data_IF_722893201409
#
_entry.id   IF_722893201409
#
_cell.length_a   1.000
_cell.length_b   1.000
_cell.length_c   1.000
_cell.angle_alpha   90.00
_cell.angle_beta   90.00
_cell.angle_gamma   90.00
#
_symmetry.space_group_name_H-M   'P 1'
#
loop_
_entity.id
_entity.type
_entity.pdbx_description
1 polymer ?
#
# COMPACT_ATOMS: atom_id res chain seq x y z
N UNK A 1 15.54 3.72 -1.28
CA UNK A 1 15.69 4.26 0.24
C UNK A 1 16.18 3.85 1.06
N UNK A 2 16.40 2.31 1.05
CA UNK A 2 17.16 1.58 2.14
C UNK A 2 18.48 1.60 2.43
N UNK A 3 19.32 1.91 0.81
CA UNK A 3 20.63 2.03 0.75
C UNK A 3 21.04 3.29 0.90
N UNK A 4 19.96 3.77 1.13
CA UNK A 4 20.77 5.52 1.14
C UNK A 4 20.43 5.73 2.88
N UNK A 5 19.95 4.93 3.67
CA UNK A 5 19.60 4.51 5.07
C UNK A 5 21.09 4.44 5.28
N UNK A 6 21.69 2.83 4.61
CA UNK A 6 22.62 2.70 5.06
C UNK A 6 24.07 3.82 4.86
N UNK A 7 23.81 4.25 3.73
CA UNK A 7 25.02 5.31 3.51
C UNK A 7 24.83 6.31 3.98
N UNK A 8 23.92 6.37 4.66
CA UNK A 8 23.71 7.80 6.06
C UNK A 8 24.20 6.97 7.38
N UNK A 9 24.83 6.15 7.65
CA UNK A 9 24.77 5.45 8.83
C UNK A 9 23.49 5.20 10.02
N UNK A 10 22.58 5.02 9.19
CA UNK A 10 21.21 4.22 9.49
C UNK A 10 20.99 2.85 9.40
N UNK A 11 20.03 2.63 9.25
CA UNK A 11 19.53 1.31 9.11
C UNK A 11 18.61 1.29 8.25
N UNK A 12 18.36 0.22 7.26
CA UNK A 12 17.94 0.10 5.54
C UNK A 12 17.12 -1.66 6.19
N UNK A 13 15.97 -1.21 5.85
CA UNK A 13 15.53 -2.73 5.25
C UNK A 13 14.72 -2.38 3.81
N UNK A 14 14.65 -3.83 2.98
CA UNK A 14 13.88 -3.65 1.65
C UNK A 14 12.78 -4.71 2.14
N UNK A 15 11.46 -4.69 1.42
CA UNK A 15 10.44 -5.36 1.42
C UNK A 15 9.59 -5.21 0.31
N UNK A 16 10.12 -6.58 -0.27
CA UNK A 16 9.68 -6.87 -2.22
C UNK A 16 7.92 -7.77 -1.65
N UNK A 17 7.93 -8.82 -0.90
CA UNK A 17 7.20 -9.37 -1.04
C UNK A 17 6.11 -9.12 0.75
N UNK A 18 5.10 -9.84 0.54
CA UNK A 18 4.07 -9.26 1.66
C UNK A 18 4.48 -10.00 2.83
N UNK A 19 4.83 -11.47 2.70
CA UNK A 19 5.15 -12.20 4.07
C UNK A 19 6.35 -12.12 4.40
N UNK A 20 7.43 -10.93 4.15
CA UNK A 20 8.25 -10.32 4.80
C UNK A 20 7.76 -9.62 5.71
N UNK A 21 7.13 -8.91 5.96
CA UNK A 21 6.47 -7.78 6.58
C UNK A 21 6.83 -8.32 7.98
N UNK A 22 6.03 -9.16 8.53
CA UNK A 22 6.53 -9.28 9.91
C UNK A 22 7.81 -9.48 10.65
N UNK A 23 8.57 -9.96 9.83
CA UNK A 23 9.78 -10.43 10.23
C UNK A 23 11.22 -8.84 10.33
N UNK A 24 10.59 -8.35 9.46
CA UNK A 24 11.25 -6.71 9.25
C UNK A 24 10.64 -5.89 9.96
N UNK A 25 9.30 -5.89 10.19
CA UNK A 25 8.91 -4.98 11.33
C UNK A 25 9.20 -5.24 12.63
N UNK A 26 9.78 -6.30 12.85
CA UNK A 26 10.43 -7.15 13.96
C UNK A 26 11.71 -6.49 14.45
N UNK A 27 12.63 -6.89 13.40
CA UNK A 27 13.82 -6.58 13.48
C UNK A 27 14.13 -4.69 13.61
N UNK A 28 13.12 -4.21 12.72
CA UNK A 28 12.93 -2.63 12.75
C UNK A 28 12.83 -1.88 14.05
N UNK A 29 12.02 -2.48 15.10
CA UNK A 29 11.37 -1.98 16.57
C UNK A 29 12.11 -2.50 17.22
N UNK A 30 13.04 -3.60 17.26
CA UNK A 30 14.32 -4.29 18.37
C UNK A 30 15.48 -3.02 17.87
N UNK A 31 15.55 -2.83 16.96
CA UNK A 31 16.93 -1.94 16.63
C UNK A 31 17.01 -0.95 17.47
N UNK A 32 18.17 -0.36 17.45
CA UNK A 32 18.55 1.13 18.44
C UNK A 32 19.08 1.83 17.40
N UNK A 33 18.28 2.74 16.83
CA UNK A 33 18.36 4.01 16.69
C UNK A 33 17.40 3.78 14.92
N UNK A 34 17.55 4.86 14.00
CA UNK A 34 16.82 5.40 13.40
C UNK A 34 16.97 4.00 12.07
N UNK A 35 15.15 3.79 11.90
CA UNK A 35 15.36 2.41 10.29
C UNK A 35 13.96 3.27 9.57
N UNK A 36 14.87 2.88 8.18
CA UNK A 36 13.83 3.13 7.00
C UNK A 36 13.75 1.63 6.69
N UNK A 37 12.34 1.68 6.11
CA UNK A 37 11.85 0.34 5.53
C UNK A 37 11.42 0.69 4.42
N UNK A 38 12.08 0.15 3.00
CA UNK A 38 11.68 0.76 1.87
C UNK A 38 10.85 -0.51 1.54
N UNK A 39 9.13 -0.75 1.84
CA UNK A 39 8.14 -1.14 0.94
C UNK A 39 7.92 -1.27 -0.34
N UNK A 40 8.01 -2.03 -1.04
CA UNK A 40 7.46 -1.93 -2.93
C UNK A 40 5.94 -2.24 -2.33
N UNK A 41 5.40 -1.28 -3.37
CA UNK A 41 3.36 -1.80 -3.09
C UNK A 41 2.87 -1.59 -4.26
N UNK A 42 1.51 -1.78 -4.18
CA UNK A 42 1.12 -1.79 -5.34
C UNK A 42 0.02 -0.87 -5.40
N UNK A 43 0.73 0.06 -6.49
CA UNK A 43 0.62 1.73 -6.42
C UNK A 43 -1.07 1.79 -7.23
N UNK A 44 -1.90 0.88 -7.57
CA UNK A 44 -3.19 0.73 -7.87
C UNK A 44 -3.95 0.40 -6.85
N UNK A 45 -3.56 -0.18 -5.65
CA UNK A 45 -4.28 -0.61 -4.47
C UNK A 45 -5.28 0.40 -4.31
N UNK A 46 -6.46 0.95 -4.30
CA UNK A 46 -7.52 1.93 -3.96
C UNK A 46 -7.55 1.99 -2.29
N UNK A 47 -7.39 3.49 -1.63
CA UNK A 47 -7.93 3.24 -0.56
C UNK A 47 -8.97 3.66 -0.52
N UNK A 48 -10.00 3.06 0.07
CA UNK A 48 -11.16 2.56 0.61
C UNK A 48 -11.50 3.08 2.07
N UNK A 49 -12.55 4.21 2.10
CA UNK A 49 -13.14 3.82 3.85
C UNK A 49 -13.70 2.55 3.94
N UNK A 50 -13.77 2.51 5.25
CA UNK A 50 -15.10 1.43 5.75
C UNK A 50 -16.27 1.04 5.37
N UNK A 51 -16.76 2.35 4.90
CA UNK A 51 -18.04 2.87 4.78
C UNK A 51 -17.86 3.43 3.62
N UNK A 52 -18.88 3.01 2.57
CA UNK A 52 -19.01 3.84 1.32
C UNK A 52 -20.37 4.35 0.98
N UNK A 53 -20.67 5.32 1.56
CA UNK A 53 -21.74 6.41 1.08
C UNK A 53 -22.19 6.00 -0.81
N UNK A 54 -23.46 6.45 -0.74
CA UNK A 54 -23.79 5.91 -2.28
C UNK A 54 -23.10 7.38 -3.28
N UNK A 55 -22.93 8.45 -2.94
CA UNK A 55 -22.50 9.45 -3.49
C UNK A 55 -20.98 9.02 -3.35
N UNK A 56 -20.59 9.08 -2.52
CA UNK A 56 -18.77 8.71 -2.45
C UNK A 56 -18.40 7.78 -3.77
N UNK A 57 -19.52 6.77 -3.43
CA UNK A 57 -19.40 5.17 -4.48
C UNK A 57 -19.71 5.62 -6.24
N UNK A 58 -20.49 6.46 -6.10
CA UNK A 58 -20.62 7.56 -7.77
C UNK A 58 -19.44 8.33 -8.34
N UNK A 59 -19.08 9.13 -7.41
CA UNK A 59 -18.22 9.86 -7.46
C UNK A 59 -16.70 9.28 -7.62
N UNK A 60 -16.47 8.14 -7.32
CA UNK A 60 -15.65 7.39 -6.97
C UNK A 60 -15.33 6.68 -8.84
N UNK A 61 -16.59 5.85 -9.01
CA UNK A 61 -16.82 5.32 -10.41
C UNK A 61 -16.49 6.52 -11.34
N UNK A 62 -16.83 7.74 -11.54
CA UNK A 62 -16.62 8.59 -12.35
C UNK A 62 -15.36 8.63 -12.32
N UNK A 63 -14.83 9.32 -11.65
CA UNK A 63 -13.29 9.87 -11.20
C UNK A 63 -12.36 8.64 -11.90
N UNK A 64 -12.58 7.27 -11.85
CA UNK A 64 -11.58 6.41 -12.20
C UNK A 64 -12.10 5.86 -13.79
N UNK A 65 -12.76 6.76 -14.80
CA UNK A 65 -12.96 6.80 -15.92
C UNK A 65 -11.67 7.53 -16.89
N UNK A 66 -11.22 8.15 -15.92
CA UNK A 66 -9.91 9.05 -16.64
C UNK A 66 -8.98 9.03 -15.56
N UNK A 67 -8.66 8.06 -14.80
CA UNK A 67 -7.97 7.72 -14.00
C UNK A 67 -6.41 6.80 -14.57
N UNK A 68 -5.30 7.75 -14.44
CA UNK A 68 -4.21 6.38 -15.43
C UNK A 68 -4.37 4.97 -14.55
N UNK A 69 -3.94 4.04 -14.61
CA UNK A 69 -3.87 2.41 -14.19
C UNK A 69 -5.59 2.11 -13.96
N UNK A 70 -6.54 2.29 -14.61
CA UNK A 70 -8.04 2.28 -14.64
C UNK A 70 -8.07 0.67 -14.34
N UNK A 71 -7.40 -0.02 -15.64
CA UNK A 71 -7.99 -1.32 -15.70
C UNK A 71 -7.00 -2.30 -14.39
N UNK A 72 -6.03 -1.87 -13.98
CA UNK A 72 -5.31 -2.46 -12.82
C UNK A 72 -6.13 -1.99 -11.23
N UNK A 73 -6.57 -1.00 -10.86
CA UNK A 73 -7.40 -0.24 -10.16
C UNK A 73 -8.76 -1.07 -10.02
N UNK A 74 -9.21 -1.25 -11.20
CA UNK A 74 -10.81 -2.17 -11.77
C UNK A 74 -10.60 -3.58 -11.15
N UNK A 75 -9.28 -4.10 -11.37
CA UNK A 75 -9.01 -5.19 -11.44
C UNK A 75 -8.93 -5.73 -9.37
N UNK A 76 -7.97 -4.70 -8.84
CA UNK A 76 -7.90 -4.64 -7.35
C UNK A 76 -9.09 -4.63 -6.61
N UNK A 77 -9.58 -3.88 -7.35
CA UNK A 77 -11.58 -3.64 -6.39
C UNK A 77 -12.26 -4.65 -6.40
N UNK A 78 -11.78 -5.56 -7.41
CA UNK A 78 -12.44 -6.62 -7.39
C UNK A 78 -12.35 -7.72 -6.53
N UNK A 79 -11.33 -7.80 -5.98
CA UNK A 79 -10.40 -8.50 -4.94
C UNK A 79 -11.02 -8.56 -3.37
N UNK A 80 -11.36 -9.83 -2.84
CA UNK A 80 -11.51 -8.86 -1.46
C UNK A 80 -9.94 -7.97 -0.42
N UNK A 81 -10.49 -7.41 0.32
CA UNK A 81 -11.99 -7.16 0.66
C UNK A 81 -12.68 -5.80 0.30
N UNK A 82 -11.96 -4.80 -1.34
CA UNK A 82 -12.67 -4.43 -1.25
C UNK A 82 -13.83 -4.47 -2.43
N UNK A 83 -14.08 -5.47 -2.98
CA UNK A 83 -15.22 -6.42 -3.29
C UNK A 83 -16.40 -6.07 -2.67
N UNK A 84 -15.83 -6.62 -1.39
CA UNK A 84 -17.13 -6.11 -0.03
C UNK A 84 -17.59 -4.93 0.62
N UNK A 85 -16.16 -4.37 0.29
CA UNK A 85 -16.71 -3.01 0.38
C UNK A 85 -17.66 -1.85 -0.31
N UNK A 86 -17.38 -2.18 -1.72
CA UNK A 86 -18.05 -1.58 -2.76
C UNK A 86 -19.83 -2.24 -3.15
N UNK A 87 -19.88 -3.35 -2.41
CA UNK A 87 -21.25 -3.92 -2.32
C UNK A 87 -22.39 -3.08 -1.62
#
# INVERSE_FOLDING_TARGET
FAMAAEAMGGIGYSVTRPEDVDGVLDAAFAAEGPVIIEAVVDAYEPMLPPRMPDEYRKNMRTALQETPGRKEIEANLAREPLKTMMG
#
